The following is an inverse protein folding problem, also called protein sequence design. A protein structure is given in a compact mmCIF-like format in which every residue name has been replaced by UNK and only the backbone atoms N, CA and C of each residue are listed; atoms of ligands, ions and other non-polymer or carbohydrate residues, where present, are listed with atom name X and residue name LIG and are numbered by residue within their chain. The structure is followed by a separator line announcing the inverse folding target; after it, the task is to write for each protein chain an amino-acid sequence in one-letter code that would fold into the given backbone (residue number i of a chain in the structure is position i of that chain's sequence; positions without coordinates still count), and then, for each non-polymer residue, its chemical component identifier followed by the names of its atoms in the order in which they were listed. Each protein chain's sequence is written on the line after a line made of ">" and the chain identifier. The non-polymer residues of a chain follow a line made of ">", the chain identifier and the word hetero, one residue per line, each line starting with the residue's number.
data_IF_353722650992
#
_entry.id   IF_353722650992
#
_cell.length_a   1.000
_cell.length_b   1.000
_cell.length_c   1.000
_cell.angle_alpha   90.00
_cell.angle_beta   90.00
_cell.angle_gamma   90.00
#
_symmetry.space_group_name_H-M   'P 1'
#
loop_
_entity.id
_entity.type
_entity.pdbx_description
1 polymer ?
#
# COMPACT_ATOMS: atom_id res chain seq x y z
N UNK A 1 -66.87 -76.69 -3.16
CA UNK A 1 -65.32 -76.66 -3.17
C UNK A 1 -65.13 -75.72 -4.99
N UNK A 2 -65.01 -74.30 -4.81
CA UNK A 2 -64.67 -73.01 -5.51
C UNK A 2 -63.54 -72.52 -5.24
N UNK A 3 -62.33 -72.27 -5.78
CA UNK A 3 -61.17 -71.64 -5.57
C UNK A 3 -61.03 -70.51 -6.52
N UNK A 4 -60.74 -69.49 -5.48
CA UNK A 4 -61.29 -67.37 -6.04
C UNK A 4 -59.90 -67.70 -6.24
N UNK A 5 -59.56 -66.97 -7.94
CA UNK A 5 -58.06 -66.87 -7.97
C UNK A 5 -58.16 -65.25 -7.98
N UNK A 6 -57.26 -64.74 -7.35
CA UNK A 6 -57.05 -63.24 -6.58
C UNK A 6 -55.86 -63.03 -8.08
N UNK A 7 -57.13 -62.05 -8.63
CA UNK A 7 -55.87 -61.30 -9.97
C UNK A 7 -55.02 -60.01 -9.20
N UNK A 8 -54.14 -60.39 -9.11
CA UNK A 8 -53.33 -58.95 -8.93
C UNK A 8 -53.48 -58.04 -10.26
N UNK A 9 -53.65 -57.08 -10.28
CA UNK A 9 -54.17 -55.44 -10.81
C UNK A 9 -52.67 -55.04 -10.98
N UNK A 10 -52.06 -55.33 -11.87
CA UNK A 10 -50.79 -53.63 -12.29
C UNK A 10 -51.50 -52.60 -12.23
N UNK A 11 -51.12 -51.69 -11.67
CA UNK A 11 -51.08 -50.19 -11.60
C UNK A 11 -50.24 -49.67 -12.69
N UNK A 12 -51.29 -49.28 -13.71
CA UNK A 12 -50.47 -48.42 -14.81
C UNK A 12 -49.62 -47.71 -13.65
N UNK A 13 -48.42 -47.63 -13.81
CA UNK A 13 -47.86 -45.71 -13.63
C UNK A 13 -48.02 -44.96 -14.67
N UNK A 14 -48.79 -43.93 -14.28
CA UNK A 14 -48.61 -43.09 -15.46
C UNK A 14 -47.61 -42.48 -16.38
N UNK A 15 -47.10 -42.50 -17.41
CA UNK A 15 -45.94 -42.20 -18.18
C UNK A 15 -45.73 -40.68 -18.15
N UNK A 16 -46.73 -39.75 -18.11
CA UNK A 16 -46.77 -38.41 -17.23
C UNK A 16 -45.90 -38.27 -16.50
N UNK A 17 -46.01 -39.32 -15.03
CA UNK A 17 -45.24 -38.82 -13.90
C UNK A 17 -43.88 -39.14 -13.92
N UNK A 18 -43.45 -40.25 -14.61
CA UNK A 18 -42.08 -40.92 -15.41
C UNK A 18 -41.40 -39.61 -15.84
N UNK A 19 -42.00 -38.78 -17.07
CA UNK A 19 -41.59 -37.66 -17.43
C UNK A 19 -41.33 -36.28 -16.55
N UNK A 20 -41.97 -36.06 -15.71
CA UNK A 20 -41.98 -35.04 -14.36
C UNK A 20 -40.71 -35.19 -13.82
N UNK A 21 -40.70 -36.32 -13.43
CA UNK A 21 -39.55 -36.99 -12.30
C UNK A 21 -38.21 -36.70 -13.11
N UNK A 22 -38.05 -37.26 -14.12
CA UNK A 22 -36.97 -36.96 -15.11
C UNK A 22 -36.62 -35.43 -15.46
N UNK A 23 -37.76 -34.68 -15.84
CA UNK A 23 -37.68 -33.33 -15.94
C UNK A 23 -36.94 -32.55 -14.75
N UNK A 24 -37.46 -33.27 -13.44
CA UNK A 24 -36.93 -32.60 -11.88
C UNK A 24 -35.47 -32.87 -11.94
N UNK A 25 -35.26 -34.35 -12.46
CA UNK A 25 -33.75 -34.47 -12.01
C UNK A 25 -32.73 -33.78 -13.20
N UNK A 26 -33.38 -33.85 -14.08
CA UNK A 26 -32.51 -33.08 -15.08
C UNK A 26 -32.04 -31.51 -14.76
N UNK A 27 -33.64 -31.09 -13.96
CA UNK A 27 -33.58 -29.92 -13.86
C UNK A 27 -32.13 -29.37 -12.60
N UNK A 28 -32.78 -30.54 -11.52
CA UNK A 28 -31.84 -30.55 -10.21
C UNK A 28 -30.33 -30.93 -10.59
N UNK A 29 -30.07 -31.79 -11.59
CA UNK A 29 -28.61 -31.62 -12.48
C UNK A 29 -28.06 -30.97 -12.53
N UNK A 30 -28.60 -29.99 -13.41
CA UNK A 30 -28.17 -28.98 -14.28
C UNK A 30 -27.82 -27.62 -13.24
N UNK A 31 -29.27 -27.69 -12.10
CA UNK A 31 -29.06 -26.74 -11.00
C UNK A 31 -27.77 -27.18 -9.83
N UNK A 32 -27.33 -28.30 -9.70
CA UNK A 32 -26.07 -28.29 -9.24
C UNK A 32 -24.77 -28.67 -9.76
N UNK A 33 -25.39 -28.99 -11.43
CA UNK A 33 -23.78 -28.72 -12.05
C UNK A 33 -23.34 -27.28 -12.08
N UNK A 34 -24.32 -26.41 -12.29
CA UNK A 34 -23.93 -24.93 -12.43
C UNK A 34 -23.70 -24.33 -10.84
N UNK A 35 -24.08 -24.88 -9.92
CA UNK A 35 -24.27 -23.89 -8.37
C UNK A 35 -22.81 -25.46 -7.71
N UNK A 36 -22.16 -26.36 -8.43
CA UNK A 36 -21.29 -27.48 -8.29
C UNK A 36 -20.31 -27.08 -8.54
N UNK A 37 -20.05 -26.18 -9.76
CA UNK A 37 -18.69 -25.49 -10.52
C UNK A 37 -18.73 -24.14 -8.92
N UNK A 38 -18.14 -25.19 -7.79
CA UNK A 38 -18.06 -24.26 -6.81
C UNK A 38 -17.20 -23.43 -6.88
N UNK A 39 -17.78 -22.06 -6.73
CA UNK A 39 -16.54 -20.88 -6.35
C UNK A 39 -16.13 -21.44 -5.31
N UNK A 40 -14.82 -21.88 -5.51
CA UNK A 40 -13.44 -21.51 -5.42
C UNK A 40 -13.17 -19.95 -5.16
N UNK A 41 -14.12 -19.08 -4.45
CA UNK A 41 -13.39 -17.70 -4.80
C UNK A 41 -11.85 -18.02 -4.19
N UNK A 42 -11.32 -18.09 -5.94
CA UNK A 42 -9.20 -17.73 -5.91
C UNK A 42 -9.31 -16.72 -4.79
N UNK A 43 -8.66 -16.34 -3.47
CA UNK A 43 -8.63 -15.07 -2.81
C UNK A 43 -6.97 -15.12 -3.12
N UNK A 44 -6.52 -13.68 -3.12
CA UNK A 44 -4.99 -13.14 -3.20
C UNK A 44 -4.82 -12.30 -1.95
N UNK A 45 -4.11 -12.70 -0.93
CA UNK A 45 -3.30 -11.94 -0.38
C UNK A 45 -2.24 -10.42 -0.52
N UNK A 46 -3.12 -9.20 -0.79
CA UNK A 46 -2.49 -8.09 -0.78
C UNK A 46 -1.77 -7.57 0.55
N UNK A 47 -0.45 -7.54 0.99
CA UNK A 47 0.22 -7.64 1.85
C UNK A 47 0.81 -5.58 1.86
N UNK A 48 0.74 -4.55 2.20
CA UNK A 48 0.33 -3.28 2.33
C UNK A 48 1.09 -2.51 3.05
N UNK A 49 1.47 -1.23 2.77
CA UNK A 49 2.00 -0.22 3.61
C UNK A 49 0.33 0.27 3.72
N UNK A 50 0.61 1.06 4.88
CA UNK A 50 -0.42 1.61 5.77
C UNK A 50 -1.38 2.70 5.03
N UNK A 51 -0.38 3.89 4.41
CA UNK A 51 -0.98 4.77 3.77
C UNK A 51 -2.41 4.81 2.86
N UNK A 52 -2.16 3.23 2.33
CA UNK A 52 -2.79 2.63 0.71
C UNK A 52 -4.29 1.98 1.35
N UNK A 53 -4.71 1.95 2.73
CA UNK A 53 -6.07 1.09 2.91
C UNK A 53 -7.11 1.57 1.83
N UNK A 54 -7.67 3.08 1.79
CA UNK A 54 -8.49 3.78 0.79
C UNK A 54 -7.87 3.65 -0.57
N UNK A 55 -6.69 3.87 -0.82
CA UNK A 55 -6.35 3.42 -2.37
C UNK A 55 -6.75 1.91 -2.96
N UNK A 56 -6.79 1.22 -1.88
CA UNK A 56 -6.86 -0.43 -2.25
C UNK A 56 -8.49 -0.45 -1.92
N UNK A 57 -9.34 0.19 -0.88
CA UNK A 57 -10.67 0.00 -1.07
C UNK A 57 -11.01 0.57 -2.25
N UNK A 58 -10.86 1.47 -3.27
CA UNK A 58 -11.03 2.01 -4.40
C UNK A 58 -10.99 1.24 -5.65
N UNK A 59 -9.27 0.38 -5.72
CA UNK A 59 -9.35 0.12 -6.36
C UNK A 59 -9.84 -1.13 -6.43
N UNK A 60 -9.78 -2.25 -5.64
CA UNK A 60 -10.23 -4.31 -5.61
C UNK A 60 -11.75 -4.16 -6.08
N UNK A 61 -12.47 -3.28 -5.63
CA UNK A 61 -13.31 -3.63 -6.38
C UNK A 61 -14.14 -3.30 -8.01
N UNK A 62 -12.65 -2.24 -8.64
CA UNK A 62 -12.96 -2.29 -10.14
C UNK A 62 -12.05 -3.67 -10.33
N UNK A 63 -11.23 -3.96 -10.06
CA UNK A 63 -10.26 -4.84 -10.36
C UNK A 63 -11.01 -6.53 -10.72
N UNK A 64 -11.68 -6.78 -9.28
CA UNK A 64 -12.95 -7.66 -9.18
C UNK A 64 -13.52 -7.81 -10.26
N UNK A 65 -14.24 -6.42 -10.55
CA UNK A 65 -15.90 -6.84 -11.49
C UNK A 65 -14.86 -6.76 -12.64
N UNK A 66 -13.62 -5.66 -12.75
CA UNK A 66 -12.59 -6.14 -14.44
C UNK A 66 -12.61 -7.94 -14.77
N UNK A 67 -11.76 -8.37 -13.72
CA UNK A 67 -11.24 -9.58 -13.50
C UNK A 67 -12.61 -10.67 -14.28
N UNK A 68 -13.65 -10.99 -13.04
CA UNK A 68 -14.36 -11.49 -13.31
C UNK A 68 -15.47 -11.60 -14.81
N UNK A 69 -15.30 -10.18 -15.69
CA UNK A 69 -15.79 -10.34 -16.99
C UNK A 69 -14.89 -10.92 -17.79
N UNK A 70 -13.72 -10.76 -17.53
CA UNK A 70 -12.32 -11.35 -18.50
C UNK A 70 -12.20 -12.86 -18.44
N UNK A 71 -11.86 -13.38 -17.28
CA UNK A 71 -11.71 -14.24 -17.46
C UNK A 71 -12.90 -15.65 -16.70
N UNK A 72 -14.30 -14.98 -16.73
CA UNK A 72 -15.15 -15.68 -16.21
C UNK A 72 -15.27 -16.46 -15.11
N UNK A 73 -14.36 -16.01 -14.01
CA UNK A 73 -14.27 -16.74 -12.60
C UNK A 73 -14.06 -15.63 -11.59
N UNK A 74 -14.43 -15.70 -10.32
CA UNK A 74 -14.51 -14.67 -9.45
C UNK A 74 -13.03 -14.82 -8.66
N UNK A 75 -12.86 -13.47 -8.02
CA UNK A 75 -11.86 -13.35 -7.23
C UNK A 75 -11.82 -12.31 -6.27
N UNK A 76 -11.22 -12.84 -4.75
CA UNK A 76 -11.54 -12.46 -3.76
C UNK A 76 -10.21 -11.46 -3.57
N UNK A 77 -9.69 -10.22 -2.83
CA UNK A 77 -8.71 -9.54 -2.63
C UNK A 77 -8.60 -9.11 -0.93
N UNK A 78 -8.12 -10.03 -0.17
CA UNK A 78 -7.55 -10.39 1.15
C UNK A 78 -6.45 -8.71 1.34
N UNK A 79 -6.49 -8.02 2.30
CA UNK A 79 -5.59 -6.68 2.07
C UNK A 79 -5.19 -6.75 4.16
N UNK A 80 -3.87 -6.13 4.22
CA UNK A 80 -3.05 -6.62 5.71
C UNK A 80 -2.11 -4.80 5.40
N UNK A 81 -2.60 -4.56 6.21
CA UNK A 81 -2.03 -3.00 5.91
C UNK A 81 -0.79 -2.54 7.38
N UNK A 82 -0.07 -2.35 7.09
CA UNK A 82 1.05 -1.80 9.09
C UNK A 82 2.10 -0.97 8.07
N UNK A 83 3.30 -0.89 8.93
CA UNK A 83 4.33 0.02 8.38
C UNK A 83 4.94 -1.14 7.17
N UNK A 84 5.67 -0.33 6.57
CA UNK A 84 6.45 -0.83 5.28
C UNK A 84 7.28 -2.03 5.47
N UNK A 85 8.01 -1.51 6.35
CA UNK A 85 9.24 -2.16 6.51
C UNK A 85 8.63 -3.68 7.38
N UNK A 86 7.79 -3.18 8.51
CA UNK A 86 7.08 -4.43 9.04
C UNK A 86 6.54 -5.13 8.52
N UNK A 87 5.55 -5.02 7.41
CA UNK A 87 5.05 -5.85 6.67
C UNK A 87 5.72 -6.60 5.89
N UNK A 88 6.91 -6.02 4.78
CA UNK A 88 7.72 -6.75 4.68
C UNK A 88 8.62 -8.27 5.59
N UNK A 89 8.99 -7.69 6.72
CA UNK A 89 9.41 -8.60 7.83
C UNK A 89 8.65 -9.99 8.18
N UNK A 90 7.25 -9.69 8.23
CA UNK A 90 6.06 -10.74 8.55
C UNK A 90 5.97 -11.52 7.50
N UNK A 91 6.24 -10.89 6.24
CA UNK A 91 6.42 -11.70 4.83
C UNK A 91 7.86 -12.50 4.75
N UNK A 92 8.53 -11.83 5.30
CA UNK A 92 10.16 -12.46 5.12
C UNK A 92 10.13 -13.90 6.14
N UNK A 93 9.39 -13.93 7.24
CA UNK A 93 9.35 -14.72 8.55
C UNK A 93 8.40 -16.06 8.22
N UNK A 94 7.25 -15.19 6.72
CA UNK A 94 6.49 -16.20 6.32
C UNK A 94 4.89 -15.93 7.63
N UNK A 95 5.29 -15.33 8.52
CA UNK A 95 3.90 -14.85 9.50
C UNK A 95 2.91 -14.51 8.33
N UNK A 96 3.07 -13.75 7.37
CA UNK A 96 2.19 -13.25 6.27
C UNK A 96 2.36 -13.98 4.85
N UNK A 97 1.50 -15.11 4.79
CA UNK A 97 1.50 -15.56 3.17
C UNK A 97 1.16 -14.73 1.81
N UNK A 98 1.56 -13.54 1.69
CA UNK A 98 1.57 -12.57 0.93
C UNK A 98 1.26 -13.56 -0.62
N UNK A 99 0.42 -13.18 -1.33
CA UNK A 99 0.56 -13.36 -2.78
C UNK A 99 0.78 -12.33 -3.51
N UNK A 100 0.74 -11.17 -3.42
CA UNK A 100 1.33 -9.98 -3.67
C UNK A 100 1.65 -8.81 -2.39
N UNK A 101 2.68 -8.37 -2.53
CA UNK A 101 3.30 -7.06 -1.83
C UNK A 101 3.30 -5.55 -2.81
N UNK A 102 2.78 -5.03 -2.24
CA UNK A 102 2.51 -3.62 -2.62
C UNK A 102 3.17 -2.34 -1.63
N UNK A 103 4.51 -2.01 -1.21
CA UNK A 103 5.56 -1.88 -0.30
C UNK A 103 5.76 0.04 -0.74
N UNK A 104 5.86 0.30 0.55
CA UNK A 104 6.58 1.62 0.19
C UNK A 104 7.47 2.43 0.13
N UNK A 105 8.26 0.84 -0.17
CA UNK A 105 10.22 0.97 -0.37
C UNK A 105 10.66 0.14 -1.25
N UNK A 106 11.31 -0.25 -2.34
CA UNK A 106 11.58 -0.73 -3.04
C UNK A 106 12.81 -1.72 -2.14
N UNK A 107 13.82 -1.34 -1.46
CA UNK A 107 14.07 -1.85 -0.44
C UNK A 107 13.53 -2.90 0.43
N UNK A 108 12.53 -2.12 0.83
CA UNK A 108 11.93 -3.79 1.71
C UNK A 108 11.41 -4.95 0.51
N UNK A 109 10.78 -4.76 -0.73
CA UNK A 109 11.03 -5.65 -2.04
C UNK A 109 11.95 -6.38 -1.65
N UNK A 110 13.55 -6.02 -1.28
CA UNK A 110 14.98 -6.23 -1.93
C UNK A 110 14.78 -7.31 -0.85
N UNK A 111 14.45 -7.58 0.40
CA UNK A 111 14.32 -7.91 1.59
C UNK A 111 13.89 -9.24 1.07
N UNK A 112 12.94 -9.34 0.40
CA UNK A 112 11.96 -10.95 0.51
C UNK A 112 12.63 -11.23 -1.31
N UNK A 113 13.69 -10.70 -1.55
CA UNK A 113 14.51 -11.31 -2.88
C UNK A 113 15.45 -11.89 -2.35
N UNK A 114 16.00 -11.26 -1.08
CA UNK A 114 17.18 -11.35 -0.11
C UNK A 114 16.85 -13.01 0.29
N UNK A 115 15.44 -13.30 0.58
CA UNK A 115 15.15 -14.41 1.49
C UNK A 115 14.63 -15.64 0.33
N UNK A 116 15.20 -15.19 -0.87
CA UNK A 116 14.52 -16.05 -1.92
C UNK A 116 12.75 -16.31 -2.42
N UNK A 117 12.39 -15.23 -1.68
CA UNK A 117 10.64 -15.15 -1.71
C UNK A 117 10.39 -15.00 -3.18
N UNK A 118 11.08 -14.47 -3.55
CA UNK A 118 10.72 -13.28 -4.94
C UNK A 118 12.68 -13.73 -5.84
N UNK A 119 12.22 -13.56 -7.49
CA UNK A 119 13.44 -13.79 -7.87
C UNK A 119 14.15 -12.60 -8.33
N UNK A 120 15.29 -12.31 -8.55
CA UNK A 120 16.01 -11.50 -9.44
C UNK A 120 15.65 -10.75 -10.02
N UNK A 121 15.96 -9.69 -10.26
CA UNK A 121 15.28 -9.04 -11.88
C UNK A 121 13.52 -8.42 -11.18
N UNK A 122 12.97 -8.77 -10.37
CA UNK A 122 11.71 -8.59 -10.70
C UNK A 122 10.86 -7.45 -10.58
N UNK A 123 11.58 -6.15 -10.36
CA UNK A 123 11.54 -4.66 -10.62
C UNK A 123 11.31 -4.59 -12.48
N UNK A 124 11.32 -5.93 -13.04
CA UNK A 124 11.44 -5.65 -14.71
C UNK A 124 10.03 -6.30 -15.29
N UNK A 125 9.46 -6.84 -13.97
CA UNK A 125 8.27 -7.60 -14.32
C UNK A 125 6.71 -6.73 -14.87
N UNK A 126 6.93 -5.69 -14.44
CA UNK A 126 5.72 -4.64 -14.43
C UNK A 126 6.19 -3.57 -14.89
N UNK A 127 5.62 -2.66 -15.71
CA UNK A 127 5.79 -1.55 -16.02
C UNK A 127 6.24 -0.28 -15.25
N UNK A 128 6.85 0.34 -15.65
CA UNK A 128 7.90 1.45 -14.68
C UNK A 128 8.13 0.85 -13.75
N UNK A 129 9.66 -0.22 -14.17
CA UNK A 129 10.06 -0.82 -13.32
C UNK A 129 9.07 -1.43 -11.74
N UNK A 130 7.82 -1.94 -11.77
CA UNK A 130 6.87 -2.24 -11.15
C UNK A 130 6.36 -0.93 -10.02
N UNK A 131 6.19 0.18 -10.62
CA UNK A 131 6.15 1.19 -9.63
C UNK A 131 4.94 1.66 -10.55
N UNK A 132 3.81 1.36 -10.03
CA UNK A 132 2.58 1.89 -10.47
C UNK A 132 2.07 3.14 -10.08
N UNK A 133 2.90 3.63 -9.12
CA UNK A 133 2.46 5.24 -8.50
C UNK A 133 3.58 6.14 -7.95
N UNK A 134 3.84 7.05 -8.12
CA UNK A 134 4.66 7.91 -7.33
C UNK A 134 4.29 8.29 -6.10
N UNK A 135 4.78 8.95 -5.13
CA UNK A 135 4.31 10.22 -3.81
C UNK A 135 5.37 11.15 -3.36
N UNK A 136 5.56 11.42 -2.23
CA UNK A 136 6.46 12.22 -1.58
C UNK A 136 6.13 12.55 -0.15
N UNK A 137 6.98 13.02 0.49
CA UNK A 137 6.91 13.26 1.99
C UNK A 137 6.26 14.91 1.89
N UNK A 138 5.37 15.71 2.81
CA UNK A 138 4.92 16.83 2.83
C UNK A 138 4.96 17.55 4.22
N UNK A 139 4.48 18.55 4.60
CA UNK A 139 3.71 19.30 5.96
C UNK A 139 2.42 19.13 6.01
N UNK A 140 2.16 18.64 6.75
CA UNK A 140 0.79 18.99 7.39
C UNK A 140 0.70 20.10 8.70
N UNK A 141 0.24 21.51 8.42
CA UNK A 141 0.43 21.82 9.77
C UNK A 141 -0.55 22.85 10.07
N UNK A 142 -1.12 23.59 10.83
CA UNK A 142 -2.17 23.93 12.25
C UNK A 142 -2.75 25.28 10.80
N UNK A 143 -3.76 25.51 10.95
CA UNK A 143 -4.72 26.57 10.13
C UNK A 143 -4.15 27.49 9.63
N UNK A 144 -3.58 28.66 9.37
CA UNK A 144 -2.59 29.74 9.12
C UNK A 144 -1.05 29.54 9.53
N UNK A 145 -0.67 28.15 9.64
CA UNK A 145 0.62 28.18 9.94
C UNK A 145 1.51 28.83 10.55
N UNK A 146 0.87 28.64 11.62
CA UNK A 146 1.68 29.46 13.26
C UNK A 146 2.93 29.99 13.46
N UNK A 147 3.81 28.54 12.72
CA UNK A 147 5.35 28.80 13.19
C UNK A 147 5.95 28.80 11.53
N UNK A 148 4.78 29.73 10.81
CA UNK A 148 5.88 29.88 9.18
C UNK A 148 6.36 28.83 8.92
N UNK A 149 6.16 27.87 8.93
CA UNK A 149 7.10 26.31 8.46
C UNK A 149 6.65 26.36 6.69
N UNK A 150 7.80 26.81 6.20
CA UNK A 150 7.27 26.75 4.47
C UNK A 150 8.91 25.62 4.34
N UNK A 151 9.89 24.98 4.42
CA UNK A 151 10.84 24.47 4.07
C UNK A 151 11.87 23.57 5.14
N UNK A 152 12.34 22.67 5.16
CA UNK A 152 12.80 21.68 5.78
C UNK A 152 13.78 22.67 7.24
N UNK A 153 14.51 23.50 6.31
CA UNK A 153 15.11 24.12 7.61
C UNK A 153 14.09 24.60 8.84
N UNK A 154 13.00 25.04 8.40
CA UNK A 154 11.75 25.55 9.57
C UNK A 154 11.85 24.55 10.76
N UNK A 155 11.74 23.46 9.97
CA UNK A 155 11.76 22.55 11.12
C UNK A 155 12.18 22.52 12.51
N UNK A 156 13.75 23.01 12.08
CA UNK A 156 15.12 23.05 13.22
C UNK A 156 14.71 24.45 13.98
N UNK A 157 13.71 25.22 13.47
CA UNK A 157 13.63 26.23 14.50
C UNK A 157 12.79 26.26 15.28
N UNK A 158 13.11 27.60 16.51
CA UNK A 158 12.00 27.65 17.68
C UNK A 158 11.91 26.44 18.44
N UNK A 159 10.36 25.82 18.80
CA UNK A 159 10.05 25.10 19.71
C UNK A 159 8.95 24.39 19.03
N UNK A 160 9.05 24.02 17.53
CA UNK A 160 8.41 23.88 16.77
C UNK A 160 8.49 22.06 16.81
N UNK A 161 7.30 21.22 17.48
CA UNK A 161 7.27 20.10 17.92
C UNK A 161 6.56 19.05 16.05
N UNK A 162 7.67 18.07 15.73
CA UNK A 162 7.66 17.59 14.74
C UNK A 162 6.91 16.34 14.99
N UNK A 163 5.77 15.83 14.14
CA UNK A 163 5.24 14.40 14.30
C UNK A 163 5.57 13.42 13.30
N UNK A 164 6.46 12.78 13.45
CA UNK A 164 6.90 11.81 12.64
C UNK A 164 6.83 10.04 12.89
N UNK A 165 6.68 9.68 11.97
CA UNK A 165 6.79 7.84 12.41
C UNK A 165 8.34 7.39 12.34
N UNK A 166 8.80 6.45 13.02
CA UNK A 166 9.76 5.28 12.90
C UNK A 166 10.28 5.30 12.15
N UNK A 167 11.48 5.29 11.60
CA UNK A 167 12.06 4.82 10.05
C UNK A 167 12.72 3.12 10.55
N UNK A 168 12.50 2.95 11.48
CA UNK A 168 12.84 1.79 11.61
C UNK A 168 11.80 0.64 11.23
N UNK A 169 10.49 1.02 11.39
CA UNK A 169 9.58 0.37 11.18
C UNK A 169 8.21 0.75 9.84
N UNK A 170 8.59 1.99 9.86
CA UNK A 170 7.62 2.81 8.86
C UNK A 170 8.40 3.39 7.38
N UNK A 171 8.26 3.43 6.72
CA UNK A 171 8.31 3.77 4.87
C UNK A 171 8.47 5.15 5.25
N UNK A 172 7.25 5.61 5.50
CA UNK A 172 7.10 7.10 5.22
C UNK A 172 8.60 7.46 7.04
N UNK A 173 8.93 6.90 7.49
CA UNK A 173 10.09 7.66 8.63
C UNK A 173 11.14 7.85 8.20
N UNK A 174 10.86 6.60 7.28
CA UNK A 174 12.15 6.33 5.98
C UNK A 174 12.77 7.91 4.99
N UNK A 175 11.29 7.91 4.55
CA UNK A 175 11.43 9.05 3.50
C UNK A 175 11.89 10.03 4.32
N UNK A 176 10.90 10.53 5.07
CA UNK A 176 11.20 12.32 5.54
C UNK A 176 12.45 12.10 6.53
N UNK A 177 13.31 11.00 6.66
CA UNK A 177 14.92 11.03 7.13
C UNK A 177 15.83 11.48 6.12
N UNK A 178 15.36 10.89 4.74
CA UNK A 178 15.65 10.90 3.14
C UNK A 178 15.36 12.36 2.88
N UNK A 179 14.08 12.20 3.13
CA UNK A 179 13.99 13.78 2.36
C UNK A 179 14.58 15.02 3.18
N UNK A 180 14.35 15.20 4.50
CA UNK A 180 15.57 16.55 4.96
C UNK A 180 16.75 16.16 5.11
N UNK A 181 17.41 14.71 4.63
CA UNK A 181 18.85 14.67 4.36
C UNK A 181 19.13 15.48 3.09
N UNK A 182 18.31 14.71 2.35
CA UNK A 182 18.42 15.15 0.82
C UNK A 182 18.11 16.56 0.26
N UNK A 183 17.29 17.28 1.57
CA UNK A 183 17.07 18.82 1.05
C UNK A 183 18.33 19.58 1.41
N UNK A 184 19.28 19.13 1.92
CA UNK A 184 20.55 19.64 1.90
C UNK A 184 21.74 19.19 1.29
N UNK A 185 22.03 18.65 0.61
CA UNK A 185 22.85 17.80 0.23
C UNK A 185 22.43 18.54 -1.78
N UNK A 186 21.40 17.76 -1.78
CA UNK A 186 20.54 18.30 -3.06
C UNK A 186 20.67 20.23 -3.44
N UNK A 187 21.25 20.75 -2.47
CA UNK A 187 21.22 22.08 -2.47
C UNK A 187 22.47 22.77 -2.59
N UNK A 188 23.64 21.29 -2.56
CA UNK A 188 24.95 21.33 -2.73
C UNK A 188 25.21 21.93 -0.66
N UNK A 189 24.69 21.06 -0.04
CA UNK A 189 25.15 21.17 1.81
C UNK A 189 26.14 20.13 1.71
N UNK A 190 26.95 19.82 2.86
CA UNK A 190 27.54 18.71 3.21
C UNK A 190 26.89 18.09 4.22
N UNK A 191 27.92 16.18 4.22
CA UNK A 191 26.70 15.34 5.46
C UNK A 191 26.69 15.74 6.65
N UNK A 192 27.61 16.70 7.20
CA UNK A 192 27.68 17.35 8.47
C UNK A 192 26.55 18.23 8.74
N UNK A 193 26.61 19.03 7.51
CA UNK A 193 25.08 20.08 7.49
C UNK A 193 24.09 19.00 7.52
N UNK A 194 23.50 18.12 6.63
CA UNK A 194 22.82 17.19 6.46
C UNK A 194 22.55 16.28 8.17
N UNK A 195 23.42 15.70 8.40
CA UNK A 195 23.11 15.36 9.78
C UNK A 195 22.51 15.94 10.73
N UNK A 196 23.26 17.50 10.63
CA UNK A 196 22.72 18.56 12.03
C UNK A 196 21.14 18.65 11.61
N UNK A 197 21.13 19.17 10.89
CA UNK A 197 19.61 19.55 10.36
C UNK A 197 18.54 18.06 10.84
N UNK A 198 19.18 16.67 10.64
CA UNK A 198 18.12 15.66 10.70
C UNK A 198 18.16 15.62 12.33
N UNK A 199 19.00 15.61 12.87
CA UNK A 199 19.08 15.53 14.74
C UNK A 199 18.68 16.73 14.83
N UNK A 200 18.32 17.73 14.45
CA UNK A 200 17.48 18.93 15.35
C UNK A 200 16.17 18.49 15.15
N UNK A 201 15.45 18.04 13.80
CA UNK A 201 14.19 17.58 13.61
C UNK A 201 13.80 16.25 14.58
N UNK A 202 14.73 15.63 14.43
CA UNK A 202 14.25 14.69 15.72
C UNK A 202 14.43 14.63 16.77
N UNK A 203 15.07 15.72 17.70
CA UNK A 203 15.18 15.98 18.68
C UNK A 203 14.17 16.79 19.06
N UNK A 204 13.31 17.43 18.70
CA UNK A 204 11.61 18.21 18.30
C UNK A 204 10.28 16.68 18.24
N UNK A 205 10.83 15.94 17.85
CA UNK A 205 10.25 14.58 17.92
C UNK A 205 10.08 14.17 19.13
N UNK A 206 8.76 14.37 20.20
CA UNK A 206 8.17 13.98 21.44
C UNK A 206 8.10 12.54 21.86
N UNK A 207 7.89 12.03 20.65
CA UNK A 207 7.96 10.43 20.36
C UNK A 207 7.77 9.87 18.61
N UNK A 208 8.23 8.71 18.32
CA UNK A 208 7.95 7.97 17.17
C UNK A 208 6.96 7.22 17.03
N UNK A 209 6.04 7.48 16.51
CA UNK A 209 4.98 6.46 15.87
C UNK A 209 5.42 4.98 14.99
N UNK A 210 5.12 4.04 15.35
CA UNK A 210 4.96 2.80 14.14
C UNK A 210 5.03 2.94 13.25
N UNK A 211 3.57 3.50 12.46
CA UNK A 211 3.62 3.75 11.56
C UNK A 211 2.83 4.93 10.94
N UNK A 212 2.66 5.21 9.67
CA UNK A 212 2.26 6.43 8.84
C UNK A 212 1.18 7.40 9.68
N UNK A 213 0.15 6.15 9.61
CA UNK A 213 -1.59 6.12 10.59
C UNK A 213 -1.39 6.95 11.82
N UNK A 214 -0.43 5.74 12.28
CA UNK A 214 -0.83 6.25 14.14
C UNK A 214 -0.17 7.83 14.25
N UNK A 215 0.90 8.21 13.11
CA UNK A 215 1.55 9.41 13.16
C UNK A 215 0.34 10.46 13.07
N UNK A 216 -0.44 10.29 11.84
CA UNK A 216 -1.52 10.78 11.83
C UNK A 216 -2.74 11.12 12.89
N UNK A 217 -2.94 10.04 13.25
CA UNK A 217 -3.88 10.30 14.24
C UNK A 217 -3.37 10.95 15.66
N UNK A 218 -2.12 10.93 15.89
CA UNK A 218 -1.35 11.68 17.22
C UNK A 218 -1.67 12.80 16.90
N UNK A 219 -1.25 13.60 15.46
CA UNK A 219 -0.98 14.95 15.21
C UNK A 219 -2.86 15.17 14.57
N UNK A 220 -3.34 14.78 13.94
CA UNK A 220 -4.48 15.34 13.43
C UNK A 220 -5.65 14.85 14.80
N UNK A 221 -5.74 14.08 15.14
CA UNK A 221 -7.26 13.97 16.08
C UNK A 221 -7.03 13.96 17.46
N UNK A 222 -5.61 13.56 18.11
CA UNK A 222 -4.79 14.30 19.49
C UNK A 222 -4.50 14.93 19.47
N UNK A 223 -3.96 15.85 18.50
CA UNK A 223 -3.65 17.34 18.33
C UNK A 223 -2.48 17.65 18.92
N UNK A 224 -1.82 16.73 18.54
CA UNK A 224 0.00 16.49 19.25
C UNK A 224 1.16 17.08 18.05
N UNK A 225 1.89 18.10 18.60
CA UNK A 225 2.81 18.70 17.57
C UNK A 225 2.16 19.88 17.13
N UNK A 226 3.42 20.18 16.43
CA UNK A 226 3.11 21.72 15.59
C UNK A 226 3.15 21.45 14.02
N UNK A 227 3.50 19.78 14.01
CA UNK A 227 3.70 19.59 12.00
C UNK A 227 4.04 18.28 11.91
N UNK A 228 3.48 17.73 11.00
CA UNK A 228 3.30 16.19 10.59
C UNK A 228 3.90 15.94 9.72
N UNK A 229 5.01 15.15 9.29
CA UNK A 229 5.90 14.72 8.42
C UNK A 229 5.16 13.66 7.17
N UNK A 230 4.11 14.19 6.87
CA UNK A 230 3.57 12.71 5.82
C UNK A 230 3.70 12.24 4.76
N UNK A 231 3.14 11.38 4.22
CA UNK A 231 2.69 11.08 2.64
C UNK A 231 2.03 12.37 2.16
N UNK A 232 2.24 12.39 0.94
CA UNK A 232 1.13 13.54 0.59
C UNK A 232 -0.28 12.94 0.40
N UNK A 233 -0.58 11.56 0.24
CA UNK A 233 -2.11 11.44 0.13
C UNK A 233 -2.49 11.49 1.51
N UNK A 234 -1.76 11.29 2.52
CA UNK A 234 -2.42 11.36 3.79
C UNK A 234 -2.18 12.61 4.33
N UNK A 235 -1.49 13.11 3.66
CA UNK A 235 -1.83 15.32 3.61
C UNK A 235 -3.39 15.71 3.72
N UNK A 236 -3.17 15.06 1.90
CA UNK A 236 -4.13 15.55 1.79
C UNK A 236 -5.74 15.65 2.66
N UNK A 237 -5.40 14.02 3.03
CA UNK A 237 -6.70 13.33 3.15
C UNK A 237 -7.01 14.02 4.82
N UNK A 238 -6.05 14.06 5.57
CA UNK A 238 -5.82 15.18 6.84
C UNK A 238 -6.60 15.96 6.71
N UNK A 239 -5.92 17.03 5.87
CA UNK A 239 -6.44 18.52 5.45
C UNK A 239 -7.82 18.19 5.30
N UNK A 240 -8.49 17.19 4.35
CA UNK A 240 -9.82 17.16 3.94
C UNK A 240 -10.71 17.15 5.40
N UNK A 241 -10.32 15.81 5.82
CA UNK A 241 -11.17 15.56 6.92
C UNK A 241 -11.00 16.63 8.64
N UNK A 242 -9.55 17.57 8.20
CA UNK A 242 -9.86 18.53 9.76
C UNK A 242 -11.01 19.46 9.31
N UNK A 243 -11.76 19.55 8.25
CA UNK A 243 -12.59 20.95 7.74
C UNK A 243 -12.24 21.96 8.06
N UNK A 244 -11.05 21.84 7.43
CA UNK A 244 -9.93 23.85 7.43
C UNK A 244 -9.65 23.84 8.74
N UNK A 245 -9.25 22.83 9.34
CA UNK A 245 -8.35 22.71 10.70
C UNK A 245 -6.57 22.31 10.41
N UNK A 246 -6.56 22.05 9.32
CA UNK A 246 -5.29 21.49 9.08
C UNK A 246 -5.04 22.03 7.65
N UNK A 247 -3.72 22.08 7.14
CA UNK A 247 -3.49 22.56 5.98
C UNK A 247 -2.01 21.78 5.55
N UNK A 248 -2.09 21.63 4.11
CA UNK A 248 -0.61 21.19 3.90
C UNK A 248 0.24 22.28 2.78
N UNK A 249 1.43 21.54 3.28
CA UNK A 249 2.33 22.94 2.92
C UNK A 249 3.68 21.99 1.98
N UNK A 250 3.73 22.32 0.98
CA UNK A 250 4.32 21.58 0.01
C UNK A 250 5.86 22.13 0.20
N UNK A 251 7.48 21.45 0.80
CA UNK A 251 8.61 21.97 0.56
C UNK A 251 8.60 22.49 -0.85
N UNK A 252 9.72 23.44 -1.04
CA UNK A 252 10.31 23.46 -2.35
C UNK A 252 10.70 22.39 -2.81
N UNK A 253 11.64 21.34 -1.78
CA UNK A 253 12.05 20.36 -2.63
C UNK A 253 11.82 18.78 -1.65
N UNK A 254 11.81 17.83 -1.97
CA UNK A 254 11.26 16.52 -1.23
C UNK A 254 11.65 15.45 -2.43
N UNK A 255 11.64 14.15 -1.32
CA UNK A 255 12.10 12.87 -1.87
C UNK A 255 11.16 12.55 -2.85
N UNK A 256 11.97 11.90 -4.37
CA UNK A 256 10.46 11.20 -4.67
C UNK A 256 10.65 9.51 -4.21
N UNK A 257 9.14 9.32 -3.68
CA UNK A 257 9.13 8.19 -3.07
C UNK A 257 8.43 7.34 -3.96
N UNK A 258 8.95 6.25 -4.00
CA UNK A 258 8.80 4.97 -5.30
C UNK A 258 8.59 3.96 -4.82
N UNK A 259 7.11 3.89 -4.75
CA UNK A 259 6.16 2.48 -3.66
C UNK A 259 6.23 1.44 -4.86
N UNK A 260 6.69 0.28 -4.92
CA UNK A 260 6.75 -0.43 -5.48
C UNK A 260 5.98 -2.24 -5.17
N UNK A 261 5.46 -2.63 -6.80
CA UNK A 261 4.62 -3.68 -5.99
C UNK A 261 5.85 -4.97 -7.18
N UNK A 262 5.41 -5.96 -6.16
CA UNK A 262 5.43 -7.70 -6.48
C UNK A 262 4.85 -8.89 -6.82
N UNK A 263 4.52 -9.98 -7.04
CA UNK A 263 4.25 -10.98 -6.45
C UNK A 263 4.88 -11.76 -5.65
N UNK A 264 4.41 -12.41 -5.09
CA UNK A 264 5.43 -13.25 -4.28
C UNK A 264 5.79 -15.04 -4.79
N UNK A 265 6.18 -14.98 -5.51
CA UNK A 265 6.90 -16.34 -6.49
C UNK A 265 6.35 -17.75 -5.88
N UNK A 266 7.22 -17.49 -4.74
CA UNK A 266 7.06 -18.69 -3.59
C UNK A 266 6.04 -18.90 -2.65
N UNK A 267 4.81 -17.83 -2.92
CA UNK A 267 3.87 -18.26 -2.25
C UNK A 267 2.72 -18.03 -3.29
N UNK A 268 2.61 -17.41 -4.21
CA UNK A 268 1.53 -17.84 -5.61
C UNK A 268 1.66 -19.33 -6.02
N UNK A 269 3.02 -19.50 -6.68
CA UNK A 269 2.94 -21.12 -6.73
C UNK A 269 2.38 -22.45 -5.59
N UNK A 270 2.63 -21.74 -4.53
CA UNK A 270 2.15 -23.14 -3.34
C UNK A 270 0.40 -22.72 -3.55
N UNK A 271 0.12 -21.58 -3.41
CA UNK A 271 -1.80 -21.09 -3.35
C UNK A 271 -2.13 -21.61 -4.66
N UNK A 272 -1.38 -21.85 -5.64
CA UNK A 272 -2.29 -21.92 -7.03
C UNK A 272 -2.94 -20.39 -7.68
N UNK A 273 -2.36 -19.05 -6.97
CA UNK A 273 -2.75 -17.69 -7.20
C UNK A 273 -2.20 -17.19 -8.16
N UNK A 274 -1.43 -17.55 -9.12
CA UNK A 274 -0.36 -17.03 -9.86
C UNK A 274 -1.35 -16.00 -11.16
N UNK A 275 -2.29 -16.95 -11.38
CA UNK A 275 -2.53 -15.52 -12.47
C UNK A 275 -3.48 -14.76 -11.70
N UNK A 276 -4.22 -15.13 -10.65
CA UNK A 276 -5.16 -13.98 -9.84
C UNK A 276 -3.83 -13.10 -9.72
N UNK A 277 -3.07 -13.14 -8.79
CA UNK A 277 -1.71 -12.50 -8.84
C UNK A 277 -1.45 -11.09 -9.57
N UNK A 278 -0.76 -11.96 -10.50
CA UNK A 278 -0.07 -11.28 -11.80
C UNK A 278 -1.29 -10.35 -12.44
N UNK A 279 -2.45 -10.42 -12.34
CA UNK A 279 -3.94 -9.67 -13.51
C UNK A 279 -4.01 -8.68 -12.65
N UNK A 280 -3.95 -9.13 -11.12
CA UNK A 280 -4.03 -7.63 -10.09
C UNK A 280 -2.97 -6.79 -10.12
N UNK A 281 -1.34 -7.51 -10.03
CA UNK A 281 -0.83 -6.29 -10.51
C UNK A 281 -0.42 -5.53 -11.71
N UNK A 282 -0.62 -6.28 -12.73
CA UNK A 282 -1.31 -5.45 -14.31
C UNK A 282 -2.53 -4.45 -14.01
N UNK A 283 -3.95 -4.83 -13.07
CA UNK A 283 -4.58 -3.49 -13.38
C UNK A 283 -4.17 -2.29 -12.80
N UNK A 284 -3.52 -2.74 -11.76
CA UNK A 284 -2.72 -0.96 -11.57
C UNK A 284 -2.20 0.22 -12.50
N UNK A 285 -1.56 -0.98 -13.70
CA UNK A 285 -1.20 0.02 -14.80
C UNK A 285 -2.14 0.77 -15.75
N UNK A 286 -3.19 0.02 -15.68
CA UNK A 286 -4.66 0.48 -16.89
C UNK A 286 -4.98 2.09 -16.56
N UNK A 287 -5.44 2.60 -17.33
CA UNK A 287 -5.69 4.10 -17.07
C UNK A 287 -6.83 4.06 -16.01
N UNK A 288 -7.66 3.14 -16.09
CA UNK A 288 -8.88 2.97 -14.83
C UNK A 288 -8.02 2.91 -13.63
N UNK A 289 -7.29 2.52 -13.50
CA UNK A 289 -7.16 2.29 -12.14
C UNK A 289 -5.86 3.53 -11.83
N UNK A 290 -4.88 4.21 -12.91
CA UNK A 290 -4.17 5.24 -12.90
C UNK A 290 -4.89 6.46 -12.31
N UNK A 291 -6.80 6.65 -13.09
CA UNK A 291 -7.20 7.75 -12.22
C UNK A 291 -7.44 7.55 -10.31
N UNK A 292 -7.93 6.45 -10.68
CA UNK A 292 -8.24 6.20 -9.25
C UNK A 292 -7.31 6.44 -7.76
N UNK A 293 -5.75 5.96 -8.65
CA UNK A 293 -4.43 6.45 -7.95
C UNK A 293 -4.43 7.53 -7.83
N UNK A 294 -4.77 8.62 -8.93
CA UNK A 294 -4.88 10.40 -8.66
C UNK A 294 -5.57 10.41 -8.34
N UNK A 295 -6.60 9.92 -7.98
CA UNK A 295 -8.13 10.68 -7.18
C UNK A 295 -7.99 10.21 -5.43
N UNK A 296 -7.22 9.26 -5.24
CA UNK A 296 -6.70 8.88 -4.17
C UNK A 296 -5.68 9.48 -3.50
N UNK A 297 -4.93 10.84 -4.34
CA UNK A 297 -3.82 11.54 -4.16
C UNK A 297 -2.40 10.92 -3.67
N UNK A 298 -2.10 9.74 -5.33
CA UNK A 298 -1.02 9.66 -5.43
C UNK A 298 -0.75 9.66 -6.68
N UNK A 299 0.82 9.95 -6.93
CA UNK A 299 0.60 11.02 -8.54
C UNK A 299 1.35 9.29 -9.32
N UNK A 300 0.67 9.70 -10.43
CA UNK A 300 0.34 7.99 -11.22
C UNK A 300 1.15 8.44 -12.51
N UNK A 301 2.31 7.03 -12.75
CA UNK A 301 2.28 7.04 -13.79
C UNK A 301 2.35 7.45 -15.52
N UNK A 302 1.36 7.38 -15.97
CA UNK A 302 0.32 8.24 -16.72
C UNK A 302 0.44 9.45 -16.64
N UNK A 303 1.02 10.17 -17.14
CA UNK A 303 1.85 11.45 -16.57
C UNK A 303 0.71 12.22 -17.53
N UNK A 304 -0.16 11.97 -18.54
CA UNK A 304 -1.58 12.55 -18.87
C UNK A 304 -2.31 12.80 -17.81
N UNK A 305 -2.24 11.35 -17.36
CA UNK A 305 -3.57 11.51 -15.85
C UNK A 305 -2.84 12.28 -14.88
N UNK A 306 -1.66 12.43 -14.88
CA UNK A 306 -1.43 13.33 -13.78
C UNK A 306 -1.44 14.96 -13.89
N UNK A 307 -1.43 15.12 -15.06
CA UNK A 307 -1.85 16.11 -15.73
C UNK A 307 -3.20 16.70 -15.73
N UNK A 308 -3.42 16.01 -15.47
CA UNK A 308 -5.30 16.22 -15.10
C UNK A 308 -5.75 16.31 -13.29
N UNK A 309 -4.72 16.42 -12.76
CA UNK A 309 -4.96 16.46 -11.09
C UNK A 309 -4.18 17.62 -10.70
N UNK A 310 -3.84 18.21 -11.53
CA UNK A 310 -2.22 18.99 -11.27
C UNK A 310 -2.35 20.31 -10.35
N UNK A 311 -3.96 20.55 -10.07
CA UNK A 311 -4.85 20.88 -8.79
C UNK A 311 -4.89 20.61 -7.49
N UNK A 312 -4.74 19.42 -7.29
CA UNK A 312 -4.15 18.07 -6.31
C UNK A 312 -3.34 18.13 -6.24
N UNK A 313 -2.08 17.81 -6.94
CA UNK A 313 -0.91 17.18 -6.72
C UNK A 313 -0.29 18.11 -7.89
N UNK A 314 0.53 19.48 -6.93
CA UNK A 314 1.03 20.71 -7.87
C UNK A 314 2.43 19.79 -8.18
N UNK A 315 3.15 20.34 -9.14
CA UNK A 315 4.51 19.98 -8.97
C UNK A 315 5.58 20.51 -8.22
N UNK A 316 6.16 19.86 -7.63
CA UNK A 316 7.22 20.12 -6.54
C UNK A 316 8.44 19.37 -7.50
N UNK A 317 9.87 20.17 -6.93
CA UNK A 317 11.15 19.73 -7.35
C UNK A 317 10.95 18.30 -6.70
N UNK A 318 11.41 17.24 -7.09
CA UNK A 318 11.60 15.38 -6.28
C UNK A 318 12.56 14.96 -6.94
N UNK A 319 13.42 14.96 -5.95
CA UNK A 319 14.99 14.33 -5.57
C UNK A 319 14.71 12.77 -5.68
N UNK A 320 15.32 11.73 -6.55
CA UNK A 320 15.54 10.59 -6.87
C UNK A 320 16.46 10.26 -5.63
N UNK A 321 16.66 8.93 -5.09
CA UNK A 321 17.34 8.33 -3.93
C UNK A 321 18.77 8.19 -4.79
N UNK A 322 19.43 8.55 -5.70
CA UNK A 322 20.25 8.42 -6.57
C UNK A 322 21.32 9.68 -6.11
N UNK A 323 20.54 10.52 -5.76
CA UNK A 323 21.30 11.62 -5.62
C UNK A 323 21.41 11.84 -4.01
N UNK A 324 21.50 11.22 -3.42
CA UNK A 324 22.13 11.09 -1.72
C UNK A 324 22.68 9.79 -1.37
N UNK A 325 22.14 8.54 -2.20
CA UNK A 325 23.02 6.84 -2.18
C UNK A 325 23.24 6.62 -3.54
N UNK A 326 23.98 5.53 -3.77
CA UNK A 326 24.10 4.31 -5.16
C UNK A 326 22.28 4.40 -5.31
N UNK A 327 21.80 3.65 -4.08
CA UNK A 327 20.51 2.90 -4.50
C UNK A 327 19.69 3.05 -3.86
N UNK A 328 18.32 1.92 -3.46
CA UNK A 328 17.85 1.91 -2.62
C UNK A 328 18.40 0.90 -1.36
N UNK A 329 19.40 -0.26 -1.79
CA UNK A 329 20.00 -0.99 -0.89
C UNK A 329 21.17 -0.09 0.16
N UNK A 330 21.72 0.56 -0.12
CA UNK A 330 22.35 1.71 -0.18
C UNK A 330 21.94 2.58 0.90
N UNK A 331 21.11 3.10 0.71
CA UNK A 331 20.35 4.10 1.50
C UNK A 331 19.70 3.12 2.53
N UNK A 332 19.22 1.89 2.63
CA UNK A 332 18.86 1.13 3.75
C UNK A 332 20.23 0.59 4.00
N UNK A 333 21.03 0.41 3.86
CA UNK A 333 22.24 0.13 4.93
C UNK A 333 22.89 1.32 5.47
N UNK A 334 22.93 2.55 4.60
CA UNK A 334 23.55 3.49 5.30
C UNK A 334 22.93 4.23 6.52
N UNK A 335 21.88 4.44 5.97
CA UNK A 335 20.71 4.93 7.33
C UNK A 335 20.00 4.41 8.29
N UNK A 336 19.91 3.04 7.88
CA UNK A 336 18.65 2.31 8.53
C UNK A 336 19.02 0.90 9.15
N UNK A 337 20.27 0.39 8.73
CA UNK A 337 20.84 -0.45 9.15
C UNK A 337 20.96 -0.13 11.12
N UNK A 338 21.57 -1.22 11.48
CA UNK A 338 22.44 -0.98 12.71
C UNK A 338 23.45 -0.19 12.67
N UNK A 339 23.55 0.43 13.72
CA UNK A 339 24.66 1.73 14.00
C UNK A 339 24.62 2.30 12.60
N UNK A 340 23.63 2.74 11.91
CA UNK A 340 23.20 3.55 10.58
C UNK A 340 23.17 4.99 11.30
N UNK A 341 23.08 5.86 10.19
CA UNK A 341 22.92 7.43 10.64
C UNK A 341 21.87 7.66 11.36
N UNK A 342 20.70 6.74 11.33
CA UNK A 342 19.45 7.35 11.99
C UNK A 342 20.17 6.39 13.68
N UNK A 343 20.53 5.72 13.93
CA UNK A 343 20.94 5.13 15.35
C UNK A 343 21.72 6.06 15.99
N UNK A 344 22.42 6.93 15.45
CA UNK A 344 23.71 8.06 15.74
C UNK A 344 22.69 9.51 16.01
N UNK A 345 21.52 9.82 15.40
CA UNK A 345 21.52 10.94 15.72
C UNK A 345 19.98 10.92 16.64
N UNK A 346 19.39 9.79 16.65
CA UNK A 346 17.80 9.38 17.39
C UNK A 346 18.43 8.68 17.82
N UNK A 347 17.58 8.84 19.74
CA UNK A 347 17.63 7.62 20.58
C UNK A 347 16.37 7.44 20.95
N UNK A 348 15.67 6.08 20.99
CA UNK A 348 14.38 6.32 21.03
C UNK A 348 14.12 7.39 22.75
N UNK A 349 12.80 7.93 22.87
CA UNK A 349 12.19 8.33 23.84
C UNK A 349 11.20 6.95 23.89
N UNK A 350 10.84 6.85 25.56
CA UNK A 350 9.70 6.31 25.62
C UNK A 350 8.68 7.33 25.70
N UNK A 351 7.60 6.65 25.08
CA UNK A 351 6.00 7.39 24.66
C UNK A 351 6.04 7.95 26.49
N UNK A 352 5.70 8.90 26.89
CA UNK A 352 4.66 9.15 28.63
C UNK A 352 3.72 9.16 28.02
N UNK A 353 2.54 7.99 28.95
CA UNK A 353 1.03 7.91 28.53
C UNK A 353 0.46 9.46 29.17
#
# INVERSE_FOLDING_TARGET
>A
MAEGSKRLGFRRIPWLNIGAVVAIAVAGLVLVTKNSQGFVAHYILNVSYDPTRELYQALNPQFIKQYEVQSGSSVAVRQSHAGSSYQARLVAKGELKADVVTLGLPSDVDGLRNKGLIPDGWEKRLPNNSRPYESTIVFVVRKGNPHAIHDWPDLAKGDVEVIVPDPKTSGNGKLAALAAWGSVVVRGGDEREARALLKAIYDRAPFLDPAARSAGVAFAVEKKGDVHLAWENEALREAKESKGALEVVYPPISIRAEPTVAWVDANVVKHGSEVQAKAYLNFLFTDEAQEIIAREGYRPFNAQILARHADRLPDIRLFPITAIARDWVDAQNRFFAENGIIDAVYSPKPRID
#
